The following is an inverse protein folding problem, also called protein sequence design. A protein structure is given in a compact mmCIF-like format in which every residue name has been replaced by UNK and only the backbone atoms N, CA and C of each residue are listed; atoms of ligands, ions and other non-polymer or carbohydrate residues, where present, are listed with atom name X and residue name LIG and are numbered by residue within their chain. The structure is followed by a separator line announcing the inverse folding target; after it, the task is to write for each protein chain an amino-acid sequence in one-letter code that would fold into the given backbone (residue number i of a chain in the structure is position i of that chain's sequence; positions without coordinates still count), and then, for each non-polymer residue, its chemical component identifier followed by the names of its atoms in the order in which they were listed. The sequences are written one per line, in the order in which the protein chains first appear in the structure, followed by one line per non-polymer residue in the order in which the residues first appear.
data_IF_762281058979
#
_entry.id   IF_762281058979
#
_cell.length_a   1.000
_cell.length_b   1.000
_cell.length_c   1.000
_cell.angle_alpha   90.00
_cell.angle_beta   90.00
_cell.angle_gamma   90.00
#
_symmetry.space_group_name_H-M   'P 1'
#
loop_
_entity.id
_entity.type
_entity.pdbx_description
1 polymer ?
#
# COMPACT_ATOMS: atom_id res chain seq x y z
N UNK A 1 1.29 -3.63 21.83
CA UNK A 1 2.47 -4.49 20.65
C UNK A 1 3.88 -3.71 21.12
N UNK A 2 4.81 -5.11 21.25
CA UNK A 2 5.96 -4.16 21.63
C UNK A 2 6.86 -3.24 20.62
N UNK A 3 7.54 -2.48 20.72
CA UNK A 3 8.55 -1.23 19.82
C UNK A 3 8.99 -2.54 18.56
N UNK A 4 9.51 -3.54 18.81
CA UNK A 4 10.03 -4.02 17.99
C UNK A 4 9.16 -4.48 17.13
N UNK A 5 8.26 -5.19 17.17
CA UNK A 5 6.71 -6.31 16.77
C UNK A 5 6.29 -4.50 15.65
N UNK A 6 6.22 -3.72 16.21
CA UNK A 6 5.74 -2.39 15.34
C UNK A 6 7.18 -2.37 13.88
N UNK A 7 8.27 -2.07 14.73
CA UNK A 7 9.09 -1.88 13.76
C UNK A 7 9.36 -3.08 12.52
N UNK A 8 9.00 -4.58 12.79
CA UNK A 8 9.03 -5.64 11.90
C UNK A 8 7.92 -5.68 10.86
N UNK A 9 6.64 -4.92 11.82
CA UNK A 9 5.22 -4.52 10.78
C UNK A 9 5.79 -3.51 9.38
N UNK A 10 6.30 -2.20 9.76
CA UNK A 10 6.33 -1.45 9.25
C UNK A 10 7.65 -1.67 8.11
N UNK A 11 8.92 -2.30 8.46
CA UNK A 11 9.69 -2.80 6.93
C UNK A 11 9.05 -4.17 6.47
N UNK A 12 7.88 -4.87 7.05
CA UNK A 12 7.55 -5.77 6.23
C UNK A 12 6.50 -5.27 5.46
N UNK A 13 5.55 -4.30 5.85
CA UNK A 13 4.62 -3.19 5.06
C UNK A 13 5.62 -2.76 3.54
N UNK A 14 6.97 -2.30 4.01
CA UNK A 14 7.64 -1.46 2.68
C UNK A 14 7.92 -2.57 2.32
N UNK A 15 7.92 -3.86 2.13
CA UNK A 15 8.35 -4.83 1.26
C UNK A 15 7.37 -5.09 0.46
N UNK A 16 6.40 -5.38 1.32
CA UNK A 16 5.06 -5.54 0.51
C UNK A 16 4.63 -4.24 -0.55
N UNK A 17 4.86 -2.70 -0.08
CA UNK A 17 4.83 -1.68 -0.86
C UNK A 17 5.53 -1.75 -2.29
N UNK A 18 6.76 -2.83 -1.95
CA UNK A 18 8.29 -2.68 -3.37
C UNK A 18 7.40 -3.82 -4.04
N UNK A 19 6.98 -4.91 -3.92
CA UNK A 19 6.74 -6.09 -4.36
C UNK A 19 5.50 -5.32 -4.95
N UNK A 20 4.51 -4.65 -4.56
CA UNK A 20 3.15 -4.48 -5.65
C UNK A 20 3.91 -3.49 -6.56
N UNK A 21 4.96 -2.66 -6.45
CA UNK A 21 5.44 -1.84 -7.99
C UNK A 21 5.51 -3.27 -9.13
N UNK A 22 5.98 -4.71 -8.92
CA UNK A 22 5.96 -5.43 -10.15
C UNK A 22 4.94 -5.55 -10.98
N UNK A 23 3.75 -5.11 -9.70
CA UNK A 23 2.19 -5.12 -10.57
C UNK A 23 2.39 -4.73 -11.96
N UNK A 24 3.26 -3.70 -12.27
CA UNK A 24 3.80 -2.80 -13.09
C UNK A 24 4.51 -2.63 -14.13
N UNK A 25 4.27 -2.15 -15.49
CA UNK A 25 5.33 -2.60 -16.19
C UNK A 25 6.45 -2.04 -16.09
N UNK A 26 7.54 -3.15 -16.62
CA UNK A 26 7.50 -4.01 -17.53
C UNK A 26 7.01 -5.24 -16.95
N UNK A 27 7.13 -5.38 -15.93
CA UNK A 27 6.95 -6.83 -15.14
C UNK A 27 5.57 -7.36 -14.93
N UNK A 28 4.31 -6.70 -14.84
CA UNK A 28 3.01 -7.11 -15.40
C UNK A 28 2.69 -8.32 -14.77
N UNK A 29 2.92 -8.35 -12.93
CA UNK A 29 2.64 -9.33 -12.05
C UNK A 29 1.66 -9.01 -11.41
N UNK A 30 0.46 -8.84 -12.15
CA UNK A 30 -0.72 -8.06 -11.21
C UNK A 30 -1.03 -9.42 -10.16
N UNK A 31 -0.84 -10.43 -9.96
CA UNK A 31 -1.48 -11.12 -8.78
C UNK A 31 -0.70 -10.89 -7.91
N UNK A 32 0.19 -9.96 -7.14
CA UNK A 32 1.07 -9.64 -6.29
C UNK A 32 0.38 -8.74 -5.71
N UNK A 33 -1.14 -7.61 -6.71
CA UNK A 33 -1.52 -6.72 -6.09
C UNK A 33 -2.46 -7.71 -4.82
N UNK A 34 -3.20 -8.59 -5.41
CA UNK A 34 -4.11 -9.25 -4.47
C UNK A 34 -3.83 -9.93 -3.24
N UNK A 35 -2.46 -10.43 -3.12
CA UNK A 35 -1.57 -10.43 -1.57
C UNK A 35 -1.40 -9.00 -1.62
N UNK A 36 -0.96 -7.83 -1.56
CA UNK A 36 -0.15 -6.98 -0.97
C UNK A 36 -0.90 -6.12 -0.72
N UNK A 37 -2.40 -5.77 -1.01
CA UNK A 37 -3.40 -4.71 -0.64
C UNK A 37 -4.16 -5.68 0.42
N UNK A 38 -4.57 -7.19 -0.05
CA UNK A 38 -5.24 -7.57 1.12
C UNK A 38 -4.68 -7.81 2.72
N UNK A 39 -2.92 -7.93 2.56
CA UNK A 39 -1.95 -8.11 3.43
C UNK A 39 -2.11 -6.63 4.27
N UNK A 40 -2.18 -5.84 3.50
CA UNK A 40 -2.37 -4.23 4.05
C UNK A 40 -3.26 -4.01 4.39
N UNK A 41 -4.65 -4.48 4.20
CA UNK A 41 -6.07 -3.81 4.47
C UNK A 41 -5.45 -4.88 6.45
N UNK A 42 -5.04 -6.21 6.43
CA UNK A 42 -5.43 -6.80 7.56
C UNK A 42 -4.77 -6.11 8.28
N UNK A 43 -3.56 -5.64 8.28
CA UNK A 43 -2.18 -4.67 8.97
C UNK A 43 -3.00 -3.76 9.73
N UNK A 44 -4.08 -3.06 8.74
CA UNK A 44 -4.52 -1.84 9.19
C UNK A 44 -5.67 -2.55 10.87
N UNK A 45 -6.49 -3.23 10.12
CA UNK A 45 -7.60 -3.66 10.99
C UNK A 45 -7.27 -4.67 11.89
N UNK A 46 -5.95 -4.92 12.07
CA UNK A 46 -5.39 -5.75 13.03
C UNK A 46 -4.85 -4.56 14.22
N UNK A 47 -4.47 -3.46 13.61
CA UNK A 47 -3.69 -2.74 14.19
C UNK A 47 -4.70 -1.51 15.09
N UNK A 48 -5.81 -1.88 14.53
CA UNK A 48 -6.83 -1.22 15.41
C UNK A 48 -7.79 -1.87 16.55
N UNK A 49 -7.91 -3.38 16.46
CA UNK A 49 -8.10 -4.40 17.46
C UNK A 49 -7.41 -3.97 18.65
N UNK A 50 -5.93 -4.09 18.47
CA UNK A 50 -4.76 -4.01 18.92
C UNK A 50 -4.78 -2.35 19.41
N UNK A 51 -5.59 -2.10 19.73
CA UNK A 51 -5.97 -0.70 20.28
C UNK A 51 -4.63 0.73 19.92
N UNK A 52 -4.13 0.01 18.78
CA UNK A 52 -2.48 0.93 18.94
C UNK A 52 -2.88 2.53 18.25
N UNK A 53 -1.89 3.27 18.75
CA UNK A 53 -1.99 4.54 18.78
C UNK A 53 -2.40 5.46 17.30
N UNK A 54 -3.06 6.34 16.99
CA UNK A 54 -3.15 7.02 15.50
C UNK A 54 -2.23 6.79 14.74
N UNK A 55 -0.85 7.49 15.55
CA UNK A 55 0.39 7.66 14.93
C UNK A 55 0.47 6.22 13.59
N UNK A 56 0.85 5.26 14.32
CA UNK A 56 0.95 4.03 13.75
C UNK A 56 0.22 3.70 12.70
N UNK A 57 -0.94 4.38 12.47
CA UNK A 57 -1.69 4.30 11.00
C UNK A 57 -1.28 4.93 10.28
N UNK A 58 -0.93 6.59 10.43
CA UNK A 58 0.22 7.11 9.49
C UNK A 58 1.71 6.20 8.98
N UNK A 59 2.18 5.70 9.65
CA UNK A 59 3.10 4.73 9.22
C UNK A 59 3.20 3.46 8.73
N UNK A 60 1.90 2.70 9.06
CA UNK A 60 1.31 1.72 8.23
C UNK A 60 1.20 2.11 6.86
N UNK A 61 0.33 3.27 6.28
CA UNK A 61 0.23 3.65 4.74
C UNK A 61 1.28 4.22 4.71
N UNK A 62 2.45 5.07 5.24
CA UNK A 62 3.71 5.69 4.81
C UNK A 62 4.44 4.67 4.41
N UNK A 63 4.56 3.73 5.16
CA UNK A 63 6.05 2.40 4.73
C UNK A 63 5.27 1.78 3.49
N UNK A 64 3.86 1.04 3.43
CA UNK A 64 3.80 0.62 2.14
C UNK A 64 3.59 1.53 0.95
N UNK A 65 3.47 2.60 1.14
CA UNK A 65 3.65 3.77 0.11
C UNK A 65 4.72 4.14 -0.06
N UNK A 66 5.66 4.50 0.96
CA UNK A 66 7.05 4.72 0.65
C UNK A 66 7.84 2.91 -0.11
N UNK A 67 7.76 2.04 0.43
CA UNK A 67 8.25 1.13 -0.69
C UNK A 67 7.70 0.73 -1.70
N UNK A 68 6.06 1.14 -2.27
CA UNK A 68 5.85 1.24 -3.72
C UNK A 68 6.37 2.02 -4.34
N UNK A 69 6.65 3.29 -4.12
CA UNK A 69 7.10 4.74 -4.67
C UNK A 69 9.01 4.24 -5.42
N UNK A 70 9.46 4.13 -3.99
CA UNK A 70 10.72 3.87 -3.83
C UNK A 70 11.02 2.86 -5.33
N UNK A 71 10.41 1.37 -5.12
CA UNK A 71 10.64 0.75 -5.82
C UNK A 71 10.10 0.72 -7.51
N UNK A 72 8.32 1.66 -7.56
CA UNK A 72 8.43 1.91 -8.69
C UNK A 72 8.53 2.85 -9.44
N UNK A 73 9.12 4.24 -9.06
CA UNK A 73 10.31 5.42 -9.73
C UNK A 73 11.45 5.34 -9.52
N UNK A 74 12.12 4.61 -9.32
CA UNK A 74 13.77 4.40 -9.20
C UNK A 74 14.16 5.00 -10.85
N UNK A 75 13.58 4.49 -11.74
CA UNK A 75 13.75 5.36 -13.09
C UNK A 75 14.07 6.59 -13.27
N UNK A 76 13.42 7.58 -12.55
CA UNK A 76 13.56 8.70 -12.54
C UNK A 76 14.67 9.65 -12.23
N UNK A 77 15.34 8.63 -11.47
CA UNK A 77 16.97 9.39 -11.07
C UNK A 77 17.85 9.10 -12.02
N UNK A 78 17.15 8.17 -13.43
CA UNK A 78 18.00 7.68 -14.64
C UNK A 78 17.35 8.82 -15.90
N UNK A 79 16.98 10.17 -15.68
CA UNK A 79 16.49 10.74 -16.49
C UNK A 79 17.61 11.93 -16.01
N UNK A 80 17.30 12.24 -14.67
CA UNK A 80 18.67 13.28 -13.91
C UNK A 80 20.00 12.89 -14.44
N UNK A 81 20.66 11.73 -15.22
CA UNK A 81 21.88 11.78 -15.58
C UNK A 81 22.40 12.06 -16.85
N UNK A 82 21.22 12.31 -17.26
CA UNK A 82 21.43 13.15 -18.85
C UNK A 82 21.87 14.58 -19.00
N UNK A 83 21.81 15.05 -17.85
CA UNK A 83 22.16 16.27 -17.87
C UNK A 83 23.14 16.34 -16.07
N UNK A 84 24.42 16.74 -16.53
CA UNK A 84 25.67 16.54 -15.41
C UNK A 84 25.64 17.53 -14.65
N UNK A 85 24.35 19.01 -14.70
CA UNK A 85 24.33 19.72 -13.94
C UNK A 85 23.14 19.55 -12.73
N UNK A 86 22.54 18.35 -12.90
CA UNK A 86 21.15 17.92 -12.03
C UNK A 86 21.50 16.71 -11.75
N UNK A 87 22.88 15.88 -11.65
CA UNK A 87 23.47 14.97 -11.43
C UNK A 87 23.35 14.74 -9.33
N UNK A 88 23.52 16.16 -8.88
CA UNK A 88 23.53 16.25 -7.41
C UNK A 88 21.62 15.95 -7.24
N UNK A 89 20.87 16.02 -7.72
CA UNK A 89 19.37 15.47 -7.18
C UNK A 89 19.26 14.66 -7.48
N UNK A 90 19.88 13.70 -8.00
CA UNK A 90 19.27 12.01 -8.17
C UNK A 90 19.31 11.13 -6.80
N UNK A 91 20.00 11.64 -5.28
CA UNK A 91 19.85 11.29 -4.15
C UNK A 91 18.07 12.05 -3.52
N UNK A 92 18.00 13.11 -3.91
CA UNK A 92 16.75 13.83 -3.39
C UNK A 92 15.20 13.09 -4.09
N UNK A 93 15.50 12.35 -5.65
CA UNK A 93 14.95 11.68 -6.59
C UNK A 93 14.29 10.31 -6.17
N UNK A 94 15.81 9.74 -5.83
CA UNK A 94 15.60 7.99 -5.11
C UNK A 94 14.92 8.14 -4.08
N UNK A 95 14.99 9.07 -2.93
CA UNK A 95 14.32 9.13 -1.54
C UNK A 95 13.38 9.97 -1.03
N UNK A 96 13.73 11.13 -1.10
CA UNK A 96 12.83 12.67 -1.40
C UNK A 96 10.92 12.35 -1.86
N UNK A 97 11.65 12.05 -3.81
CA UNK A 97 10.14 11.93 -4.09
C UNK A 97 9.14 10.56 -3.32
N UNK A 98 9.51 9.48 -3.14
CA UNK A 98 8.96 8.38 -2.53
C UNK A 98 8.65 8.67 -1.11
N UNK A 99 9.47 9.35 -0.67
CA UNK A 99 8.46 10.25 1.05
C UNK A 99 7.71 10.38 0.91
N UNK A 100 7.71 11.79 -0.33
CA UNK A 100 6.53 13.29 -0.43
C UNK A 100 4.97 12.48 -0.76
N UNK A 101 5.30 11.23 -1.60
CA UNK A 101 4.05 10.28 -2.31
C UNK A 101 3.53 9.50 -1.43
N UNK A 102 4.72 8.58 -0.41
CA UNK A 102 4.27 7.80 0.75
C UNK A 102 3.53 8.60 1.80
N UNK A 103 3.12 10.12 1.64
CA UNK A 103 2.68 11.01 2.57
C UNK A 103 1.36 11.21 2.39
N UNK A 104 0.71 10.83 1.16
CA UNK A 104 -0.84 10.20 0.59
C UNK A 104 -1.01 9.26 1.30
N UNK A 105 -0.38 7.93 1.20
CA UNK A 105 -0.57 6.84 1.71
C UNK A 105 -1.31 7.07 2.95
N UNK A 106 -0.44 7.80 3.99
CA UNK A 106 0.03 7.83 5.51
C UNK A 106 -1.28 8.32 5.62
N UNK A 107 -2.08 9.48 4.91
CA UNK A 107 -2.89 10.40 5.19
C UNK A 107 -4.00 9.54 4.86
N UNK A 108 -4.28 8.92 4.04
CA UNK A 108 -5.10 8.45 3.33
C UNK A 108 -5.75 7.16 4.66
N UNK A 109 -4.62 6.64 4.98
CA UNK A 109 -5.01 5.63 6.20
C UNK A 109 -5.33 6.14 7.67
N UNK A 110 -4.81 7.35 8.09
CA UNK A 110 -5.29 8.31 9.00
C UNK A 110 -6.72 8.75 8.79
N UNK A 111 -7.38 9.33 7.24
CA UNK A 111 -8.90 9.75 7.36
C UNK A 111 -9.68 8.91 7.89
N UNK A 112 -9.08 7.54 7.36
CA UNK A 112 -10.34 6.60 7.88
C UNK A 112 -10.37 5.90 9.54
N UNK A 113 -9.44 6.07 10.22
CA UNK A 113 -9.04 5.45 11.33
C UNK A 113 -10.50 5.25 11.82
N UNK A 114 -11.01 6.53 12.48
CA UNK A 114 -12.67 6.15 13.26
C UNK A 114 -13.42 5.52 12.44
N UNK A 115 -13.22 4.73 11.08
CA UNK A 115 -13.99 4.27 10.37
C UNK A 115 -13.92 2.82 9.95
N UNK A 116 -12.51 2.21 10.80
CA UNK A 116 -11.75 1.14 10.31
C UNK A 116 -12.67 -0.26 11.58
N UNK A 117 -13.43 -0.62 10.73
CA UNK A 117 -14.16 -2.62 10.99
C UNK A 117 -13.64 -3.54 10.54
N UNK A 118 -14.16 -4.35 10.61
CA UNK A 118 -14.28 -6.03 10.04
C UNK A 118 -15.24 -6.38 9.19
N UNK A 119 -15.87 -5.22 8.18
CA UNK A 119 -16.75 -5.46 7.57
C UNK A 119 -16.13 -5.16 5.97
N UNK A 120 -17.39 -5.75 5.06
CA UNK A 120 -17.48 -5.05 3.42
C UNK A 120 -17.16 -3.55 3.04
N UNK A 121 -18.02 -2.75 4.17
CA UNK A 121 -18.03 -1.45 4.06
C UNK A 121 -16.57 -0.79 4.35
N UNK A 122 -16.14 -0.78 5.12
CA UNK A 122 -14.74 -1.17 5.56
C UNK A 122 -14.01 -0.99 4.11
N UNK A 123 -13.79 -1.95 3.73
CA UNK A 123 -13.08 -2.45 2.75
C UNK A 123 -13.57 -1.22 1.60
N UNK A 124 -14.74 -0.79 1.14
CA UNK A 124 -15.13 -0.24 0.26
C UNK A 124 -14.83 1.64 0.89
N UNK A 125 -14.85 1.59 2.27
CA UNK A 125 -14.56 3.30 2.49
C UNK A 125 -12.59 3.66 2.43
N UNK A 126 -12.06 2.15 2.46
CA UNK A 126 -10.15 2.16 2.16
C UNK A 126 -10.14 2.31 1.08
N UNK A 127 -10.75 1.42 0.02
CA UNK A 127 -10.71 1.82 -1.75
C UNK A 127 -10.58 3.09 -2.21
N UNK A 128 -12.31 3.59 -1.71
CA UNK A 128 -12.46 4.96 -1.93
C UNK A 128 -11.22 6.07 -0.93
N UNK A 129 -10.78 5.74 -0.03
CA UNK A 129 -10.04 6.59 0.68
C UNK A 129 -8.70 6.72 -0.09
N UNK A 130 -8.16 5.78 -0.34
CA UNK A 130 -6.70 5.42 -1.01
C UNK A 130 -6.86 6.49 -2.69
N UNK A 131 -8.06 5.97 -3.34
CA UNK A 131 -8.68 6.65 -4.72
C UNK A 131 -8.49 8.00 -4.63
N UNK A 132 -9.02 8.44 -3.47
CA UNK A 132 -9.37 10.22 -3.20
C UNK A 132 -7.78 10.79 -2.86
N UNK A 133 -6.64 10.28 -2.77
CA UNK A 133 -5.57 10.34 -2.17
C UNK A 133 -4.77 10.28 -3.06
N UNK A 134 -5.00 9.49 -4.05
CA UNK A 134 -4.02 9.20 -5.28
C UNK A 134 -5.05 10.31 -6.17
N UNK A 135 -5.99 10.81 -6.25
CA UNK A 135 -6.38 12.12 -7.26
C UNK A 135 -5.97 13.08 -6.50
N UNK A 136 -6.00 13.44 -5.08
CA UNK A 136 -5.08 14.26 -4.41
C UNK A 136 -3.28 14.70 -4.82
N UNK A 137 -3.03 13.48 -5.00
CA UNK A 137 -1.47 13.57 -5.81
C UNK A 137 -1.41 13.72 -6.81
N UNK A 138 -2.19 13.49 -7.87
CA UNK A 138 -2.57 13.77 -9.00
C UNK A 138 -2.53 15.51 -9.46
N UNK A 139 -3.04 16.12 -8.72
CA UNK A 139 -3.26 17.87 -8.62
C UNK A 139 -2.54 18.77 -7.75
N UNK A 140 -1.97 18.32 -6.72
CA UNK A 140 -1.38 18.88 -5.63
C UNK A 140 0.05 18.68 -5.97
N UNK A 141 1.02 20.00 -5.57
CA UNK A 141 2.57 20.01 -5.97
C UNK A 141 2.93 19.95 -7.46
N UNK A 142 1.98 20.15 -8.49
CA UNK A 142 2.30 20.42 -9.98
C UNK A 142 1.69 18.90 -10.68
N UNK A 143 1.15 18.20 -9.64
CA UNK A 143 0.00 16.84 -10.30
C UNK A 143 1.21 15.72 -10.19
N UNK A 144 1.28 15.03 -9.34
CA UNK A 144 1.83 13.82 -9.74
C UNK A 144 1.02 12.02 -9.68
N UNK A 145 0.83 11.89 -11.48
CA UNK A 145 -0.06 11.18 -11.32
C UNK A 145 0.02 9.90 -12.16
N UNK A 146 1.47 9.75 -12.03
CA UNK A 146 2.12 8.53 -12.22
C UNK A 146 2.15 7.39 -11.15
N UNK A 147 1.99 6.06 -11.98
CA UNK A 147 2.36 4.95 -10.86
C UNK A 147 0.96 4.62 -10.29
N UNK A 148 -0.14 5.10 -10.60
CA UNK A 148 -1.27 5.00 -10.32
C UNK A 148 -1.88 2.57 -10.57
N UNK A 149 -2.23 2.29 -9.52
CA UNK A 149 -2.15 0.63 -8.80
C UNK A 149 -3.40 0.56 -10.45
N UNK A 150 -4.19 1.34 -10.84
CA UNK A 150 -5.15 0.63 -12.23
C UNK A 150 -4.11 0.82 -13.63
N UNK A 151 -2.51 0.98 -13.52
CA UNK A 151 -1.66 0.82 -14.85
C UNK A 151 -1.42 -0.29 -14.48
N UNK A 152 -1.73 -1.35 -13.47
CA UNK A 152 -1.29 -2.75 -13.37
C UNK A 152 -2.10 -3.68 -14.31
N UNK A 153 -2.99 -3.30 -14.98
CA UNK A 153 -4.13 -3.90 -16.03
C UNK A 153 -3.63 -3.43 -17.27
N UNK A 154 -2.73 -2.66 -17.61
CA UNK A 154 -2.29 -1.99 -18.92
C UNK A 154 -0.93 -3.59 -19.55
N UNK A 155 -1.42 -4.51 -19.64
CA UNK A 155 -0.47 -5.25 -19.96
C UNK A 155 -1.25 -6.04 -21.24
N UNK A 156 -3.07 -5.70 -21.25
CA UNK A 156 -3.51 -6.11 -22.12
C UNK A 156 -4.18 -4.37 -22.93
N UNK A 157 -4.30 -4.13 -23.97
CA UNK A 157 -5.36 -2.67 -24.30
C UNK A 157 -6.54 -2.83 -23.76
N UNK A 158 -7.07 -4.31 -24.17
CA UNK A 158 -8.86 -4.27 -23.85
C UNK A 158 -9.17 -4.15 -22.42
N UNK A 159 -8.33 -4.28 -21.42
CA UNK A 159 -8.32 -4.12 -20.08
C UNK A 159 -8.51 -2.49 -19.76
N UNK A 160 -7.75 -1.96 -20.68
CA UNK A 160 -7.45 -0.37 -20.18
C UNK A 160 -8.49 0.35 -21.34
N UNK A 161 -9.59 0.17 -21.85
CA UNK A 161 -10.25 0.50 -23.01
C UNK A 161 -11.72 1.50 -21.93
N UNK A 162 -11.69 0.50 -20.91
CA UNK A 162 -12.34 0.85 -19.67
C UNK A 162 -12.65 2.61 -19.33
N UNK A 163 -11.22 2.54 -19.13
CA UNK A 163 -10.87 4.43 -18.76
C UNK A 163 -11.60 5.22 -19.72
N UNK A 164 -12.05 4.73 -21.13
CA UNK A 164 -12.82 5.46 -21.87
C UNK A 164 -14.16 5.91 -21.36
N UNK A 165 -14.55 4.93 -20.26
CA UNK A 165 -15.81 4.93 -19.98
C UNK A 165 -16.21 5.50 -18.66
N UNK A 166 -15.24 5.26 -17.82
CA UNK A 166 -15.40 5.70 -16.22
C UNK A 166 -14.61 6.48 -15.62
N UNK A 167 -12.99 6.70 -16.47
CA UNK A 167 -11.99 7.57 -16.19
C UNK A 167 -10.76 7.01 -15.46
N UNK A 168 -9.67 7.23 -15.76
CA UNK A 168 -8.29 6.77 -14.71
C UNK A 168 -8.41 6.70 -13.25
N UNK A 169 -8.97 7.54 -12.16
CA UNK A 169 -9.51 7.61 -11.06
C UNK A 169 -10.49 6.86 -10.60
N UNK A 170 -11.57 6.72 -11.23
CA UNK A 170 -12.17 5.44 -10.92
C UNK A 170 -12.10 4.34 -11.15
N UNK A 171 -11.33 4.02 -12.01
CA UNK A 171 -11.04 2.49 -12.15
C UNK A 171 -9.33 2.59 -11.55
N UNK A 172 -8.70 3.25 -11.09
CA UNK A 172 -7.80 3.33 -9.70
C UNK A 172 -8.63 2.96 -8.06
N UNK A 173 -9.84 3.50 -8.26
CA UNK A 173 -10.70 2.79 -6.99
C UNK A 173 -10.99 1.72 -7.46
N UNK A 174 -11.78 0.86 -8.38
CA UNK A 174 -11.86 -0.39 -8.57
C UNK A 174 -11.05 -1.37 -8.52
N UNK A 175 -10.25 -1.01 -9.00
CA UNK A 175 -8.55 -1.55 -8.78
C UNK A 175 -8.37 -2.01 -7.31
N UNK A 176 -8.10 -0.75 -6.85
CA UNK A 176 -7.95 -0.83 -5.45
C UNK A 176 -8.89 -2.01 -4.14
N UNK A 177 -9.84 -1.70 -4.90
CA UNK A 177 -11.53 -2.30 -4.08
C UNK A 177 -11.07 -4.68 -4.65
N UNK A 178 -11.00 -4.49 -5.99
CA UNK A 178 -10.73 -5.89 -6.60
C UNK A 178 -9.56 -6.70 -5.93
N UNK A 179 -8.75 -5.76 -5.55
CA UNK A 179 -7.22 -6.36 -5.02
C UNK A 179 -7.56 -6.61 -3.33
N UNK A 180 -7.90 -5.97 -3.06
CA UNK A 180 -8.55 -5.92 -0.90
C UNK A 180 -9.83 -6.85 -0.77
N UNK A 181 -10.42 -7.15 -1.66
CA UNK A 181 -11.84 -7.85 -1.67
C UNK A 181 -11.19 -9.46 -1.82
N UNK A 182 -10.04 -9.60 -2.62
CA UNK A 182 -10.05 -11.22 -2.69
C UNK A 182 -9.51 -11.15 -1.04
N UNK A 183 -8.49 -10.86 -0.12
CA UNK A 183 -8.11 -11.23 0.88
C UNK A 183 -9.66 -11.84 1.65
N UNK A 184 -10.26 -11.22 1.93
CA UNK A 184 -11.58 -11.83 2.22
C UNK A 184 -12.33 -12.73 2.05
N UNK A 185 -12.37 -12.75 0.97
CA UNK A 185 -13.35 -14.23 0.21
C UNK A 185 -12.29 -15.48 0.75
N UNK A 186 -11.17 -15.49 0.27
CA UNK A 186 -9.57 -16.67 0.21
C UNK A 186 -9.54 -17.15 1.46
N UNK A 187 -9.50 -16.15 2.75
CA UNK A 187 -8.58 -16.28 3.86
C UNK A 187 -10.12 -17.28 5.12
N UNK A 188 -9.88 -18.41 5.34
CA UNK A 188 -10.42 -18.86 6.54
C UNK A 188 -10.46 -18.40 7.59
N UNK A 189 -11.15 -18.42 8.77
CA UNK A 189 -10.65 -17.85 10.04
C UNK A 189 -9.97 -18.34 10.57
N UNK A 190 -9.35 -19.69 10.26
CA UNK A 190 -8.30 -20.67 10.68
C UNK A 190 -7.04 -20.02 10.04
N UNK A 191 -6.90 -19.87 8.80
CA UNK A 191 -5.67 -19.10 8.29
C UNK A 191 -5.08 -18.01 8.87
N UNK A 192 -5.89 -16.98 9.41
CA UNK A 192 -5.70 -16.11 10.02
C UNK A 192 -4.93 -16.43 11.76
N UNK A 193 -5.53 -17.31 12.31
CA UNK A 193 -5.13 -17.84 13.36
C UNK A 193 -3.54 -18.51 13.52
N UNK A 194 -3.41 -19.32 12.42
CA UNK A 194 -2.30 -19.53 11.58
C UNK A 194 -1.01 -18.53 11.76
N UNK A 195 -0.81 -17.40 10.72
CA UNK A 195 -0.80 -16.54 10.45
C UNK A 195 -0.27 -15.63 11.42
N UNK A 196 -0.97 -15.34 12.62
CA UNK A 196 -0.35 -14.69 13.68
C UNK A 196 0.11 -15.71 14.35
N UNK A 197 -0.28 -16.99 15.03
CA UNK A 197 0.79 -17.85 15.37
C UNK A 197 1.99 -18.01 14.71
N UNK A 198 2.45 -18.32 13.62
CA UNK A 198 3.57 -18.26 12.60
C UNK A 198 4.23 -16.87 12.61
N UNK A 199 3.77 -15.65 12.53
CA UNK A 199 5.06 -14.72 12.92
C UNK A 199 4.87 -14.34 13.99
N UNK A 200 4.18 -14.18 15.18
CA UNK A 200 4.38 -14.38 16.38
C UNK A 200 5.20 -15.19 17.39
N UNK A 201 4.59 -16.62 17.05
CA UNK A 201 5.33 -17.61 17.82
C UNK A 201 6.96 -17.53 17.27
N UNK A 202 7.51 -17.38 16.22
CA UNK A 202 8.99 -17.58 16.09
C UNK A 202 9.84 -15.74 16.74
N UNK A 203 8.96 -15.09 17.44
CA UNK A 203 9.49 -14.11 18.14
C UNK A 203 9.50 -14.38 19.78
N UNK A 204 8.27 -15.03 20.20
CA UNK A 204 7.96 -15.16 21.82
C UNK A 204 7.51 -16.69 22.30
N UNK A 205 8.44 -17.39 22.36
CA UNK A 205 8.41 -18.28 23.02
C UNK A 205 8.36 -18.40 24.70
N UNK A 206 6.87 -17.21 25.16
CA UNK A 206 7.09 -17.01 26.52
C UNK A 206 5.40 -16.15 26.94
N UNK A 207 4.77 -15.82 26.01
CA UNK A 207 3.84 -14.50 26.60
C UNK A 207 2.11 -15.13 26.11
N UNK A 208 2.39 -16.30 25.36
CA UNK A 208 0.90 -16.44 25.04
C UNK A 208 -0.28 -17.54 25.97
N UNK A 209 0.34 -17.44 27.34
CA UNK A 209 -0.47 -18.47 28.41
C UNK A 209 -1.44 -17.57 29.07
N UNK A 210 -1.28 -16.42 28.69
CA UNK A 210 -2.13 -14.91 29.67
C UNK A 210 -3.27 -14.02 28.60
N UNK A 211 -3.63 -14.94 27.55
CA UNK A 211 -5.06 -14.23 26.46
C UNK A 211 -5.43 -15.53 26.21
N UNK A 212 -5.80 -16.52 27.12
CA UNK A 212 -7.04 -16.92 27.05
C UNK A 212 -8.41 -16.53 28.29
#
# INVERSE_FOLDING_TARGET
MSKKNIFFIYTFLLLLGSLSSFSLPPYNLIFVNFITYSLFLYLIVLFKEKKAKISNFFFLGFSFGYGYFASSLYWVSHSLTFDKQLTFLIPVAILGLPILLAIFYGAAVIAIHSLIKKDYIFLLIFSISLSIFEYLRGILFTGFSWNLISYSWSFSLENIQILKFIGTYTFNFLSIFIFSVYFNSLWPVQFKKILINSFFSNSMCGIWNLII
#
